data_IF_509141660629
#
_entry.id   IF_509141660629
#
_cell.length_a   1.000
_cell.length_b   1.000
_cell.length_c   1.000
_cell.angle_alpha   90.00
_cell.angle_beta   90.00
_cell.angle_gamma   90.00
#
_symmetry.space_group_name_H-M   'P 1'
#
loop_
_entity.id
_entity.type
_entity.pdbx_description
1 polymer ?
#
# COMPACT_ATOMS: atom_id res chain seq x y z
N UNK A 1 -11.96 16.91 9.30
CA UNK A 1 -13.14 16.66 8.74
C UNK A 1 -12.84 15.45 8.45
N UNK A 2 -12.87 15.24 6.90
CA UNK A 2 -12.83 14.17 6.23
C UNK A 2 -12.46 12.80 6.75
N UNK A 3 -11.08 12.41 7.59
CA UNK A 3 -11.27 11.59 8.54
C UNK A 3 -12.11 10.87 9.66
N UNK A 4 -12.40 12.16 10.22
CA UNK A 4 -13.95 11.96 11.24
C UNK A 4 -14.68 11.72 11.36
N UNK A 5 -15.41 12.31 9.90
CA UNK A 5 -16.59 11.86 9.44
C UNK A 5 -16.58 10.24 8.90
N UNK A 6 -15.39 10.13 8.04
CA UNK A 6 -15.33 8.32 7.83
C UNK A 6 -15.13 7.41 8.42
N UNK A 7 -14.89 7.52 9.92
CA UNK A 7 -14.50 6.87 11.06
C UNK A 7 -15.33 6.52 11.63
N UNK A 8 -16.66 7.92 12.00
CA UNK A 8 -17.99 7.89 12.26
C UNK A 8 -19.15 7.23 11.79
N UNK A 9 -18.75 7.28 10.17
CA UNK A 9 -19.73 6.38 9.01
C UNK A 9 -19.19 4.61 8.78
N UNK A 10 -18.26 4.46 9.49
CA UNK A 10 -17.32 3.29 9.23
C UNK A 10 -18.17 2.30 11.18
N UNK A 11 -16.63 2.32 11.23
CA UNK A 11 -16.04 1.57 12.59
C UNK A 11 -15.68 2.77 13.52
N UNK A 12 -16.38 3.52 14.82
CA UNK A 12 -15.73 4.53 15.36
C UNK A 12 -14.91 3.59 16.22
N UNK A 13 -15.13 2.89 17.09
CA UNK A 13 -14.13 1.81 17.61
C UNK A 13 -12.87 1.45 17.23
N UNK A 14 -12.37 1.57 15.98
CA UNK A 14 -11.16 0.81 15.23
C UNK A 14 -10.41 2.17 14.88
N UNK A 15 -9.21 1.96 14.81
CA UNK A 15 -8.32 2.80 14.04
C UNK A 15 -8.51 2.80 12.90
N UNK A 16 -8.26 4.31 11.78
CA UNK A 16 -8.41 4.06 10.75
C UNK A 16 -7.06 5.07 10.44
N UNK A 17 -7.60 4.37 8.55
CA UNK A 17 -6.14 5.09 8.01
C UNK A 17 -6.55 5.30 6.93
N UNK A 18 -5.84 6.23 6.29
CA UNK A 18 -6.48 6.88 4.85
C UNK A 18 -5.16 6.50 3.50
N UNK A 19 -5.23 6.15 2.21
CA UNK A 19 -3.54 5.69 1.57
C UNK A 19 -3.87 6.55 0.34
N UNK A 20 -2.69 7.16 -0.15
CA UNK A 20 -2.76 7.61 -1.48
C UNK A 20 -1.94 6.88 -2.24
N UNK A 21 -1.93 6.34 -3.43
CA UNK A 21 -0.98 4.88 -4.17
C UNK A 21 -1.06 5.74 -5.29
N UNK A 22 0.37 5.24 -5.97
CA UNK A 22 1.25 6.12 -7.05
C UNK A 22 0.62 5.20 -8.13
N UNK A 23 0.40 5.29 -8.90
CA UNK A 23 0.44 4.53 -10.17
C UNK A 23 -0.61 4.02 -10.72
N UNK A 24 -1.68 3.44 -9.77
CA UNK A 24 -3.05 3.05 -9.48
C UNK A 24 -3.79 3.53 -8.58
N UNK A 25 -5.04 3.43 -8.80
CA UNK A 25 -6.31 3.74 -8.50
C UNK A 25 -6.78 2.78 -7.34
N UNK A 26 -7.48 3.46 -6.75
CA UNK A 26 -8.37 3.06 -5.47
C UNK A 26 -9.15 1.38 -5.99
N UNK A 27 -9.74 1.77 -6.98
CA UNK A 27 -10.41 0.77 -7.85
C UNK A 27 -9.96 -0.43 -8.27
N UNK A 28 -8.99 0.15 -8.49
CA UNK A 28 -7.78 -0.80 -9.27
C UNK A 28 -7.36 -1.66 -8.49
N UNK A 29 -6.51 -1.20 -7.17
CA UNK A 29 -5.87 -2.01 -5.64
C UNK A 29 -6.65 -3.08 -5.63
N UNK A 30 -8.30 -2.17 -5.08
CA UNK A 30 -9.21 -3.31 -4.76
C UNK A 30 -9.77 -4.09 -5.39
N UNK A 31 -9.60 -3.70 -6.66
CA UNK A 31 -9.94 -5.18 -7.30
C UNK A 31 -8.95 -6.27 -7.74
N UNK A 32 -8.02 -5.89 -7.53
CA UNK A 32 -6.81 -6.76 -7.84
C UNK A 32 -6.32 -7.44 -6.17
N UNK A 33 -6.37 -7.02 -5.91
CA UNK A 33 -6.04 -7.11 -4.28
C UNK A 33 -7.06 -8.59 -3.85
N UNK A 34 -6.20 -9.21 -3.41
CA UNK A 34 -7.04 -11.01 -3.26
C UNK A 34 -6.81 -11.10 -1.61
N UNK A 35 -6.87 -10.37 -0.62
CA UNK A 35 -7.06 -10.33 0.66
C UNK A 35 -7.95 -9.44 1.24
N UNK A 36 -8.16 -9.52 2.66
CA UNK A 36 -8.94 -8.39 3.46
C UNK A 36 -7.99 -7.71 4.21
N UNK A 37 -7.19 -8.19 4.27
CA UNK A 37 -5.69 -7.86 5.22
C UNK A 37 -4.33 -6.95 4.28
N UNK A 38 -3.84 -6.20 4.79
CA UNK A 38 -2.91 -5.40 4.14
C UNK A 38 -1.60 -5.14 5.61
N UNK A 39 -0.35 -5.42 5.42
CA UNK A 39 1.03 -4.71 6.29
C UNK A 39 1.08 -3.11 5.60
N UNK A 40 1.83 -2.88 6.68
CA UNK A 40 1.68 -1.13 6.71
C UNK A 40 3.47 -1.24 7.37
N UNK A 41 3.80 -0.66 6.45
CA UNK A 41 5.67 -0.05 7.11
C UNK A 41 5.78 1.16 7.00
N UNK A 42 6.21 1.78 8.25
CA UNK A 42 6.71 3.22 8.47
C UNK A 42 8.02 3.30 7.60
N UNK A 43 8.40 4.86 7.18
CA UNK A 43 9.17 5.37 6.42
C UNK A 43 9.63 6.55 6.09
N UNK A 44 11.02 6.81 6.19
CA UNK A 44 11.35 8.54 6.58
C UNK A 44 11.09 9.41 5.25
N UNK A 45 10.94 9.01 4.43
CA UNK A 45 11.27 9.00 3.28
C UNK A 45 10.85 8.33 1.85
N UNK A 46 10.17 8.80 0.26
CA UNK A 46 9.66 8.10 -0.49
C UNK A 46 10.78 6.57 -0.93
N UNK A 47 12.08 7.25 -1.00
CA UNK A 47 12.90 6.33 -1.14
C UNK A 47 13.11 5.46 -0.57
N UNK A 48 12.99 5.61 1.06
CA UNK A 48 12.85 4.56 1.78
C UNK A 48 11.90 3.58 2.38
N UNK A 49 10.75 4.22 2.04
CA UNK A 49 9.17 3.67 1.44
C UNK A 49 9.55 2.62 0.32
N UNK A 50 9.87 2.89 -1.11
CA UNK A 50 10.30 1.90 -1.92
C UNK A 50 10.83 0.92 -1.61
N UNK A 51 12.34 1.10 -0.93
CA UNK A 51 13.53 0.11 -0.53
C UNK A 51 12.64 -0.92 0.64
N UNK A 52 11.84 -0.41 1.52
CA UNK A 52 11.26 -1.02 2.46
C UNK A 52 10.12 -2.11 1.54
N UNK A 53 9.52 -1.76 0.67
CA UNK A 53 8.89 -2.73 -0.25
C UNK A 53 9.78 -3.43 -1.03
N UNK A 54 10.55 -3.22 -1.72
CA UNK A 54 11.44 -3.77 -2.69
C UNK A 54 12.20 -5.21 -1.32
N UNK A 55 12.58 -4.51 -0.30
CA UNK A 55 13.35 -5.95 0.47
C UNK A 55 12.63 -6.79 0.64
N UNK A 56 11.18 -6.68 1.40
CA UNK A 56 10.19 -7.57 0.63
C UNK A 56 9.76 -8.13 -0.15
N UNK A 57 9.59 -7.68 -1.09
CA UNK A 57 9.96 -8.40 -2.61
C UNK A 57 10.82 -9.25 -3.14
N UNK A 58 11.73 -8.89 -2.84
CA UNK A 58 13.04 -9.52 -2.97
C UNK A 58 13.17 -10.90 -2.11
N UNK A 59 12.96 -10.52 -0.64
CA UNK A 59 12.82 -11.64 0.47
C UNK A 59 12.04 -12.73 -0.20
N UNK A 60 10.76 -12.16 -0.63
CA UNK A 60 9.52 -13.56 -0.87
C UNK A 60 9.78 -14.25 -2.69
N UNK A 61 10.57 -13.16 -3.46
CA UNK A 61 11.11 -14.16 -4.41
C UNK A 61 12.06 -14.64 -4.15
N UNK A 62 13.21 -14.87 -3.04
CA UNK A 62 14.00 -15.81 -2.87
C UNK A 62 13.99 -16.89 -2.40
N UNK A 63 12.54 -16.98 -1.72
CA UNK A 63 11.48 -18.01 -0.99
C UNK A 63 10.97 -18.84 -2.12
N UNK A 64 11.15 -18.25 -3.55
CA UNK A 64 10.61 -18.89 -4.53
C UNK A 64 8.90 -18.07 -4.77
N UNK A 65 8.27 -17.56 -4.27
CA UNK A 65 7.00 -17.14 -4.10
C UNK A 65 6.74 -15.98 -5.45
N UNK A 66 6.05 -16.03 -6.46
CA UNK A 66 5.62 -14.93 -7.45
C UNK A 66 5.24 -14.00 -7.01
N UNK A 67 6.08 -12.63 -7.58
CA UNK A 67 5.52 -11.34 -6.62
C UNK A 67 5.07 -10.65 -7.86
N UNK A 68 4.04 -10.00 -7.45
CA UNK A 68 3.64 -8.72 -8.56
C UNK A 68 3.60 -7.48 -7.69
N UNK A 69 4.16 -6.15 -8.50
CA UNK A 69 4.10 -5.51 -7.89
C UNK A 69 3.39 -4.20 -8.56
N UNK A 70 2.52 -3.46 -7.83
CA UNK A 70 1.14 -2.49 -8.95
C UNK A 70 1.91 -1.24 -8.61
N UNK A 71 1.42 0.22 -9.39
CA UNK A 71 1.46 1.05 -9.13
C UNK A 71 2.73 1.57 -9.83
N UNK A 72 3.60 2.80 -9.23
CA UNK A 72 4.74 3.57 -9.88
C UNK A 72 5.66 3.69 -9.06
N UNK A 73 6.60 4.27 -9.05
CA UNK A 73 7.83 5.03 -8.04
C UNK A 73 6.50 6.69 -7.48
N UNK A 74 6.94 7.14 -7.03
CA UNK A 74 6.72 8.37 -6.77
C UNK A 74 7.23 9.34 -7.79
N UNK A 75 6.69 10.27 -8.34
CA UNK A 75 6.37 10.96 -10.05
C UNK A 75 5.77 9.80 -11.08
N UNK A 76 5.61 8.84 -10.40
CA UNK A 76 5.17 8.40 -11.89
C UNK A 76 6.17 7.41 -12.92
N UNK A 77 7.26 7.42 -12.59
CA UNK A 77 8.33 6.64 -12.57
C UNK A 77 8.28 4.87 -12.54
N UNK A 78 8.55 4.27 -13.71
CA UNK A 78 7.99 3.03 -13.45
C UNK A 78 8.79 2.02 -12.28
N UNK A 79 8.45 0.63 -11.74
CA UNK A 79 9.21 -0.01 -10.97
C UNK A 79 10.43 -0.89 -11.51
#
# INVERSE_FOLDING_TARGET
>A
EETRRRLDLTSPGWPIMSAVTYGVSRDQFMAKHKANHIQVAYANSAADADKAMLAKAAMAEAMGIEVSICGTRKGGKAW
#
